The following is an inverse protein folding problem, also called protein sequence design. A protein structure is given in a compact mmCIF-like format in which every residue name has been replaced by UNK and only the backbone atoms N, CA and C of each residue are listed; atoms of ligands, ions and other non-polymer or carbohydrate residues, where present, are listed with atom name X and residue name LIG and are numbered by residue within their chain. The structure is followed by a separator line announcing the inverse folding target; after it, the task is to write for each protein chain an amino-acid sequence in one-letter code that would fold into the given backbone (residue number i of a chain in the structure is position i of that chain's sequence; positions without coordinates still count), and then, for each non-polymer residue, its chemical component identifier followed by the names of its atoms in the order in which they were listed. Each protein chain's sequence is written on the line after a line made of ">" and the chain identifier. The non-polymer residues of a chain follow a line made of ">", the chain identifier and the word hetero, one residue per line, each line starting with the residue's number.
data_IF_647392734225
#
_entry.id   IF_647392734225
#
_cell.length_a   1.000
_cell.length_b   1.000
_cell.length_c   1.000
_cell.angle_alpha   90.00
_cell.angle_beta   90.00
_cell.angle_gamma   90.00
#
_symmetry.space_group_name_H-M   'P 1'
#
loop_
_entity.id
_entity.type
_entity.pdbx_description
1 polymer ?
#
# COMPACT_ATOMS: atom_id res chain seq x y z
N UNK A 1 8.78 -24.85 1.98
CA UNK A 1 7.97 -23.59 2.38
C UNK A 1 6.37 -24.07 1.24
N UNK A 2 5.77 -23.32 3.10
CA UNK A 2 4.26 -23.65 2.52
C UNK A 2 3.56 -23.06 1.89
N UNK A 3 2.54 -23.98 0.71
CA UNK A 3 1.89 -23.22 -0.40
C UNK A 3 0.93 -21.76 0.45
N UNK A 4 1.00 -21.45 1.46
CA UNK A 4 0.31 -20.10 1.91
C UNK A 4 1.54 -18.86 1.53
N UNK A 5 2.80 -19.33 1.61
CA UNK A 5 3.58 -18.26 1.58
C UNK A 5 3.92 -17.87 0.02
N UNK A 6 3.42 -18.84 -1.29
CA UNK A 6 3.51 -18.25 -2.16
C UNK A 6 2.96 -17.31 -3.14
N UNK A 7 1.16 -17.82 -2.31
CA UNK A 7 -0.07 -17.08 -2.85
C UNK A 7 0.34 -15.62 -2.24
N UNK A 8 1.04 -15.54 -0.77
CA UNK A 8 0.73 -14.14 -0.11
C UNK A 8 1.84 -13.18 -1.08
N UNK A 9 2.69 -14.31 -1.52
CA UNK A 9 4.05 -13.47 -2.62
C UNK A 9 3.78 -12.82 -3.60
N UNK A 10 2.89 -13.65 -4.22
CA UNK A 10 2.35 -13.27 -5.44
C UNK A 10 1.37 -11.70 -5.26
N UNK A 11 0.28 -12.07 -4.22
CA UNK A 11 -0.63 -10.51 -4.21
C UNK A 11 -0.04 -9.41 -3.48
N UNK A 12 1.08 -9.64 -2.72
CA UNK A 12 1.48 -8.83 -2.35
C UNK A 12 2.76 -8.02 -3.80
N UNK A 13 2.95 -9.06 -4.79
CA UNK A 13 4.09 -8.32 -6.02
C UNK A 13 2.72 -7.59 -6.87
N UNK A 14 1.75 -8.63 -6.86
CA UNK A 14 0.64 -7.91 -8.65
C UNK A 14 -0.07 -6.49 -7.41
N UNK A 15 0.03 -6.09 -6.04
CA UNK A 15 -0.52 -4.97 -5.41
C UNK A 15 0.34 -3.93 -5.73
N UNK A 16 1.99 -4.03 -5.84
CA UNK A 16 2.75 -2.87 -6.07
C UNK A 16 3.08 -2.90 -7.56
N UNK A 17 2.22 -3.73 -8.38
CA UNK A 17 2.80 -3.47 -9.19
C UNK A 17 1.05 -2.46 -10.15
N UNK A 18 0.10 -3.22 -9.54
CA UNK A 18 -0.77 -1.89 -9.74
C UNK A 18 -0.13 -0.44 -8.85
N UNK A 19 -0.08 -0.34 -7.98
CA UNK A 19 0.25 0.84 -7.38
C UNK A 19 1.28 1.48 -8.29
N UNK A 20 2.36 0.66 -8.91
CA UNK A 20 3.53 1.09 -9.43
C UNK A 20 2.88 1.92 -11.17
N UNK A 21 1.64 1.28 -11.52
CA UNK A 21 1.04 1.69 -12.71
C UNK A 21 -0.07 2.25 -12.40
N UNK A 22 -0.94 2.86 -11.37
CA UNK A 22 -1.51 3.83 -11.11
C UNK A 22 -0.41 4.89 -10.81
N UNK A 23 0.41 5.10 -10.28
CA UNK A 23 1.79 5.94 -10.23
C UNK A 23 2.46 6.56 -11.84
N UNK A 24 2.70 5.77 -12.22
CA UNK A 24 2.98 5.88 -14.01
C UNK A 24 2.05 6.26 -14.81
N UNK A 25 0.92 6.34 -14.25
CA UNK A 25 -0.76 6.95 -15.13
C UNK A 25 -1.05 8.11 -15.05
N UNK A 26 -0.64 8.19 -13.23
CA UNK A 26 -1.01 9.77 -12.90
C UNK A 26 0.21 10.59 -13.27
N UNK A 27 1.55 10.21 -13.44
CA UNK A 27 3.06 11.10 -13.74
C UNK A 27 3.66 11.51 -12.43
N UNK A 28 2.90 10.49 -11.35
CA UNK A 28 3.85 10.74 -9.76
C UNK A 28 5.15 10.32 -10.29
N UNK A 29 5.99 11.12 -9.51
CA UNK A 29 7.38 11.40 -9.54
C UNK A 29 7.56 9.91 -9.12
N UNK A 30 8.98 9.29 -9.33
CA UNK A 30 9.51 7.92 -8.93
C UNK A 30 9.73 7.99 -7.17
N UNK A 31 10.70 9.05 -6.62
CA UNK A 31 10.34 8.92 -5.55
C UNK A 31 8.95 9.19 -4.49
N UNK A 32 7.60 9.19 -5.41
CA UNK A 32 6.11 9.26 -4.49
C UNK A 32 5.68 7.66 -4.24
N UNK A 33 6.30 6.87 -5.44
CA UNK A 33 6.36 5.19 -5.14
C UNK A 33 6.72 4.61 -4.37
N UNK A 34 7.98 4.70 -4.17
CA UNK A 34 8.88 4.39 -3.43
C UNK A 34 8.58 4.63 -1.64
N UNK A 35 8.42 5.89 -1.40
CA UNK A 35 7.40 6.19 -0.50
C UNK A 35 6.22 5.60 0.09
N UNK A 36 5.33 5.38 -0.98
CA UNK A 36 4.25 4.39 -0.70
C UNK A 36 4.20 2.93 -0.70
N UNK A 37 5.20 2.23 -1.80
CA UNK A 37 5.74 1.09 -1.30
C UNK A 37 6.20 0.98 0.01
N UNK A 38 7.08 1.90 0.75
CA UNK A 38 7.32 1.49 1.68
C UNK A 38 6.86 1.76 2.88
N UNK A 39 5.70 2.17 3.25
CA UNK A 39 4.68 2.46 4.09
C UNK A 39 3.70 0.75 4.12
N UNK A 40 3.71 0.92 2.58
CA UNK A 40 2.70 -0.57 2.65
C UNK A 40 3.44 -1.86 3.31
N UNK A 41 4.86 -2.21 2.87
CA UNK A 41 6.09 -2.97 3.44
C UNK A 41 5.65 -2.85 4.93
N UNK A 42 5.61 -1.74 5.41
CA UNK A 42 5.79 -1.60 6.74
C UNK A 42 4.57 -2.17 7.29
N UNK A 43 3.32 -1.54 6.83
CA UNK A 43 1.35 -2.24 7.50
C UNK A 43 1.80 -3.43 7.53
N UNK A 44 2.06 -4.32 6.17
CA UNK A 44 2.14 -5.84 5.44
C UNK A 44 3.01 -6.32 7.04
N UNK A 45 4.23 -5.80 7.38
CA UNK A 45 4.98 -6.43 8.06
C UNK A 45 4.30 -6.43 9.63
N UNK A 46 3.77 -5.07 9.91
CA UNK A 46 3.05 -5.23 11.44
C UNK A 46 1.55 -6.20 11.35
N UNK A 47 1.20 -6.07 9.93
CA UNK A 47 -0.22 -7.14 10.40
C UNK A 47 0.79 -8.43 10.26
N UNK A 48 1.64 -8.81 10.17
CA UNK A 48 2.43 -10.49 9.95
C UNK A 48 2.71 -10.72 11.29
N UNK A 49 3.05 -9.55 11.71
CA UNK A 49 3.83 -10.05 13.52
C UNK A 49 2.84 -10.24 14.44
N UNK A 50 1.81 -9.78 14.07
CA UNK A 50 0.49 -10.23 14.57
C UNK A 50 0.21 -11.78 14.47
N UNK A 51 0.52 -12.26 13.66
CA UNK A 51 0.83 -13.78 13.23
C UNK A 51 -0.32 -13.81 11.88
N UNK A 52 -1.29 -12.96 11.78
CA UNK A 52 -2.44 -12.79 10.71
C UNK A 52 -2.12 -12.93 9.50
N UNK A 53 -2.65 -13.44 8.68
CA UNK A 53 -2.73 -14.24 7.59
C UNK A 53 -3.71 -12.81 6.39
N UNK A 54 -2.46 -12.58 5.25
CA UNK A 54 -3.14 -11.67 4.06
C UNK A 54 -3.92 -12.09 3.29
N UNK A 55 -4.93 -11.99 2.61
CA UNK A 55 -5.66 -12.78 2.06
C UNK A 55 -6.25 -11.66 0.51
N UNK A 56 -6.02 -10.59 0.48
CA UNK A 56 -6.10 -9.73 -0.21
C UNK A 56 -5.45 -8.38 0.00
N UNK A 57 -6.06 -7.50 -1.32
CA UNK A 57 -5.57 -5.90 -1.13
C UNK A 57 -6.82 -5.51 -1.76
N UNK A 58 -7.45 -4.22 -1.16
CA UNK A 58 -8.16 -3.43 -2.22
C UNK A 58 -7.58 -1.92 -2.32
N UNK A 59 -7.93 -1.50 -3.32
CA UNK A 59 -7.43 0.31 -3.02
C UNK A 59 -9.01 0.70 -3.55
N UNK A 60 -8.84 1.55 -2.83
CA UNK A 60 -10.02 2.02 -2.18
C UNK A 60 -10.35 3.48 -2.78
N UNK A 61 -9.43 4.41 -2.69
CA UNK A 61 -9.45 5.74 -3.21
C UNK A 61 -7.95 6.67 -3.20
N UNK A 62 -7.68 7.14 -4.59
CA UNK A 62 -6.65 7.76 -4.94
C UNK A 62 -7.22 9.52 -4.84
N UNK A 63 -7.07 10.44 -3.86
CA UNK A 63 -7.59 11.15 -3.78
C UNK A 63 -6.45 12.37 -4.18
N UNK A 64 -6.63 13.31 -5.54
CA UNK A 64 -5.00 13.81 -6.02
C UNK A 64 -5.45 15.85 -5.50
N UNK A 65 -4.98 16.18 -5.23
CA UNK A 65 -5.03 17.99 -4.98
C UNK A 65 -3.45 18.37 -5.93
N UNK A 66 -3.85 19.39 -6.23
CA UNK A 66 -2.31 20.62 -6.77
C UNK A 66 -0.87 20.10 -5.65
N UNK A 67 -1.11 20.04 -4.51
CA UNK A 67 0.20 19.64 -3.54
C UNK A 67 -0.08 18.06 -3.14
N UNK A 68 -0.72 17.22 -3.25
CA UNK A 68 -0.58 16.29 -2.56
C UNK A 68 -1.77 15.06 -3.19
N UNK A 69 -0.66 14.10 -3.26
CA UNK A 69 -1.61 13.06 -3.61
C UNK A 69 -2.00 11.91 -1.99
N UNK A 70 -3.07 11.59 -1.61
CA UNK A 70 -3.34 10.77 -0.92
C UNK A 70 -3.93 9.52 -1.76
N UNK A 71 -3.44 8.14 -1.10
CA UNK A 71 -3.80 6.71 -1.31
C UNK A 71 -4.51 6.36 -0.18
N UNK A 72 -5.07 5.55 -0.25
CA UNK A 72 -6.08 4.84 0.50
C UNK A 72 -5.88 3.13 -0.24
N UNK A 73 -6.26 2.15 0.96
CA UNK A 73 -6.42 0.70 0.44
C UNK A 73 -6.53 -0.11 2.37
N UNK A 74 -7.11 -1.06 1.34
CA UNK A 74 -7.63 -1.49 2.62
C UNK A 74 -6.59 -3.79 2.05
N UNK A 75 -6.00 -3.90 3.51
CA UNK A 75 -5.76 -5.43 4.00
C UNK A 75 -6.75 -5.94 4.30
N UNK A 76 -6.88 -7.36 3.63
CA UNK A 76 -7.40 -8.04 3.71
C UNK A 76 -6.86 -9.02 4.72
N UNK A 77 -7.44 -9.64 5.49
CA UNK A 77 -6.92 -10.44 6.11
C UNK A 77 -7.94 -11.77 6.43
N UNK A 78 -7.39 -13.12 6.30
CA UNK A 78 -8.46 -14.27 7.22
C UNK A 78 -8.75 -13.89 8.23
N UNK A 79 -8.29 -13.65 9.70
CA UNK A 79 -8.54 -13.79 10.99
C UNK A 79 -9.36 -12.88 11.51
N UNK A 80 -10.22 -13.47 12.33
CA UNK A 80 -11.23 -11.84 12.87
C UNK A 80 -10.56 -10.96 13.49
N UNK A 81 -9.51 -10.98 13.84
CA UNK A 81 -8.74 -9.96 14.40
C UNK A 81 -8.14 -8.52 13.52
N UNK A 82 -8.31 -8.94 12.43
CA UNK A 82 -7.80 -8.22 11.34
C UNK A 82 -8.16 -8.44 9.67
N UNK A 83 -9.67 -8.25 10.25
CA UNK A 83 -10.25 -8.60 8.66
C UNK A 83 -10.26 -7.67 7.50
N UNK A 84 -9.96 -6.38 7.71
CA UNK A 84 -10.51 -5.30 7.13
C UNK A 84 -9.21 -4.23 7.40
N UNK A 85 -8.19 -4.00 7.69
CA UNK A 85 -7.20 -2.94 8.17
C UNK A 85 -6.64 -2.17 6.73
N UNK A 86 -7.59 -0.37 7.54
CA UNK A 86 -7.11 0.54 6.41
C UNK A 86 -6.00 1.39 6.14
N UNK A 87 -5.32 1.36 5.38
CA UNK A 87 -3.94 1.85 5.29
C UNK A 87 -4.21 2.91 4.48
N UNK A 88 -3.06 3.55 4.64
CA UNK A 88 -3.27 5.50 3.76
C UNK A 88 -1.79 5.82 3.80
N UNK A 89 -1.52 6.75 3.29
CA UNK A 89 -0.18 7.17 2.98
C UNK A 89 -0.79 8.57 2.07
N UNK A 90 -0.21 9.68 2.88
CA UNK A 90 -0.12 11.11 1.82
C UNK A 90 1.42 11.86 1.70
N UNK A 91 1.28 12.28 -0.21
CA UNK A 91 2.45 12.50 -0.06
C UNK A 91 2.46 14.20 -1.06
N UNK A 92 3.22 14.87 0.04
CA UNK A 92 3.68 15.87 -1.51
C UNK A 92 3.90 16.07 -2.82
N UNK A 93 3.20 16.23 -3.86
CA UNK A 93 3.36 16.22 -4.84
C UNK A 93 5.04 17.29 -4.99
N UNK A 94 5.02 18.24 -4.35
CA UNK A 94 5.91 19.32 -4.50
C UNK A 94 7.61 18.71 -3.73
N UNK A 95 8.67 18.32 -4.47
CA UNK A 95 9.41 17.99 -3.60
C UNK A 95 10.06 18.53 -2.41
N UNK A 96 10.07 19.44 -2.21
CA UNK A 96 10.58 20.75 -1.66
C UNK A 96 9.68 20.53 0.00
N UNK A 97 8.23 19.96 -0.32
CA UNK A 97 6.99 20.17 1.06
C UNK A 97 7.41 18.58 1.33
N UNK A 98 7.79 18.53 3.05
CA UNK A 98 7.40 17.77 4.11
C UNK A 98 6.99 16.55 3.48
N UNK A 99 6.95 15.34 3.75
CA UNK A 99 5.37 14.61 4.02
C UNK A 99 5.00 14.21 5.20
N UNK A 100 3.97 14.10 5.53
CA UNK A 100 3.14 14.16 6.42
C UNK A 100 2.62 12.55 7.00
N UNK A 101 2.72 12.69 7.97
CA UNK A 101 2.02 11.07 8.28
C UNK A 101 0.56 11.23 8.53
#
# INVERSE_FOLDING_TARGET
>A
MSKNKAIEKMLVAGFKEVIADLFGVFKFGNKALDGGLRIFDQQVSEFKADGSKVIGFQLISIEESDDVALIVYQIIGKDKKHVNELGYFIKALDPAKPTIH
#
